data_IF_376828708563
#
_entry.id   IF_376828708563
#
_cell.length_a   1.000
_cell.length_b   1.000
_cell.length_c   1.000
_cell.angle_alpha   90.00
_cell.angle_beta   90.00
_cell.angle_gamma   90.00
#
_symmetry.space_group_name_H-M   'P 1'
#
loop_
_entity.id
_entity.type
_entity.pdbx_description
1 polymer ?
#
# COMPACT_ATOMS: atom_id res chain seq x y z
N UNK A 1 -16.71 12.42 -0.29
CA UNK A 1 -16.80 11.44 -1.17
C UNK A 1 -15.71 11.46 -1.66
N UNK A 2 -15.08 10.46 -2.27
CA UNK A 2 -14.08 10.49 -3.02
C UNK A 2 -14.91 10.48 -4.70
N UNK A 3 -15.26 11.75 -5.77
CA UNK A 3 -16.13 11.49 -6.77
C UNK A 3 -14.95 11.30 -7.85
N UNK A 4 -13.81 12.02 -7.66
CA UNK A 4 -12.57 11.57 -9.05
C UNK A 4 -11.36 11.33 -8.47
N UNK A 5 -10.67 10.92 -9.71
CA UNK A 5 -9.13 10.24 -8.95
C UNK A 5 -8.33 11.63 -8.73
N UNK A 6 -8.77 13.20 -8.82
CA UNK A 6 -7.70 13.84 -8.74
C UNK A 6 -8.63 14.09 -7.26
N UNK A 7 -9.60 13.82 -6.69
CA UNK A 7 -10.16 14.07 -5.66
C UNK A 7 -9.05 13.02 -4.50
N UNK A 8 -9.27 11.72 -5.45
CA UNK A 8 -7.89 10.82 -4.58
C UNK A 8 -7.06 11.00 -4.24
N UNK A 9 -6.15 11.49 -5.53
CA UNK A 9 -4.92 12.16 -5.03
C UNK A 9 -4.57 12.97 -4.09
N UNK A 10 -5.46 13.89 -4.00
CA UNK A 10 -5.57 15.30 -3.01
C UNK A 10 -5.96 14.53 -1.70
N UNK A 11 -6.44 13.42 -1.32
CA UNK A 11 -6.39 12.84 0.08
C UNK A 11 -5.52 12.15 0.36
N UNK A 12 -4.80 11.64 -1.16
CA UNK A 12 -3.32 10.78 -0.72
C UNK A 12 -2.80 11.92 -0.05
N UNK A 13 -2.10 13.08 -0.83
CA UNK A 13 -1.30 13.71 -0.16
C UNK A 13 -0.61 14.30 0.99
N UNK A 14 -1.77 13.91 1.77
CA UNK A 14 -1.28 14.01 3.74
C UNK A 14 -0.74 12.87 4.16
N UNK A 15 -0.68 11.64 3.64
CA UNK A 15 -0.21 10.18 3.66
C UNK A 15 1.24 10.21 2.84
N UNK A 16 0.94 10.93 1.59
CA UNK A 16 2.49 11.00 1.03
C UNK A 16 3.56 11.93 1.72
N UNK A 17 3.00 13.26 2.42
CA UNK A 17 3.87 14.02 3.21
C UNK A 17 4.27 12.84 4.19
N UNK A 18 3.56 12.45 5.31
CA UNK A 18 3.77 11.20 6.42
C UNK A 18 5.04 10.41 5.96
N UNK A 19 5.07 9.67 4.59
CA UNK A 19 5.75 8.63 4.36
C UNK A 19 6.83 9.42 3.59
N UNK A 20 6.92 10.87 3.03
CA UNK A 20 8.30 11.55 2.71
C UNK A 20 9.23 12.21 3.86
N UNK A 21 8.02 12.36 5.07
CA UNK A 21 9.03 12.75 6.05
C UNK A 21 9.84 11.59 6.93
N UNK A 22 8.82 10.21 7.17
CA UNK A 22 9.61 9.10 7.15
C UNK A 22 10.96 8.76 6.81
N UNK A 23 10.71 8.42 5.23
CA UNK A 23 11.42 7.76 4.71
C UNK A 23 13.19 8.84 4.73
N UNK A 24 12.78 10.21 5.03
CA UNK A 24 13.76 11.41 4.91
C UNK A 24 14.78 10.88 6.08
N UNK A 25 14.07 10.75 7.50
CA UNK A 25 14.08 10.42 8.42
C UNK A 25 15.16 9.46 9.04
N UNK A 26 14.78 8.35 7.80
CA UNK A 26 15.75 7.06 8.00
C UNK A 26 16.44 6.86 6.86
N UNK A 27 16.83 7.76 6.04
CA UNK A 27 17.70 8.00 4.51
C UNK A 27 17.37 6.81 3.85
N UNK A 28 15.75 6.93 3.63
CA UNK A 28 16.22 5.55 2.69
C UNK A 28 16.00 5.75 1.12
N UNK A 29 16.10 7.06 1.03
CA UNK A 29 16.17 7.53 -0.31
C UNK A 29 17.62 6.49 -1.27
N UNK A 30 17.11 6.10 -2.37
CA UNK A 30 18.39 5.33 -2.87
C UNK A 30 18.60 3.88 -2.50
N UNK A 31 17.62 3.31 -1.11
CA UNK A 31 18.11 2.51 -0.28
C UNK A 31 16.49 1.42 -0.50
N UNK A 32 15.55 2.17 -0.26
CA UNK A 32 14.15 1.44 -1.03
C UNK A 32 13.46 1.65 -1.42
N UNK A 33 12.60 1.48 -1.98
CA UNK A 33 11.45 1.50 -3.12
C UNK A 33 10.01 1.69 -2.77
N UNK A 34 8.95 2.45 -3.17
CA UNK A 34 7.87 2.17 -2.89
C UNK A 34 7.05 1.53 -3.83
N UNK A 35 6.31 0.45 -2.79
CA UNK A 35 5.82 -0.62 -3.99
C UNK A 35 4.22 0.09 -4.41
N UNK A 36 3.25 0.09 -3.50
CA UNK A 36 1.76 0.33 -3.64
C UNK A 36 1.39 1.23 -1.98
N UNK A 37 0.48 1.98 -3.01
CA UNK A 37 -0.66 2.46 -1.71
C UNK A 37 -1.80 1.71 -1.24
N UNK A 38 -1.76 1.68 -0.36
CA UNK A 38 -3.98 1.11 0.09
C UNK A 38 -4.62 2.22 0.67
N UNK A 39 -5.80 1.88 0.06
CA UNK A 39 -6.64 2.20 0.54
C UNK A 39 -8.05 1.28 1.01
N UNK A 40 -8.58 1.29 1.78
CA UNK A 40 -9.60 0.44 2.69
C UNK A 40 -10.99 1.00 2.67
N UNK A 41 -11.79 0.07 2.14
CA UNK A 41 -13.01 0.37 2.38
C UNK A 41 -13.83 0.44 3.60
N UNK A 42 -14.64 0.46 3.52
CA UNK A 42 -15.30 0.68 4.91
C UNK A 42 -17.03 -0.26 4.47
N UNK A 43 -17.32 -0.28 3.11
CA UNK A 43 -18.35 -0.91 2.62
C UNK A 43 -18.14 -1.56 1.22
N UNK A 44 -19.01 -2.67 0.84
CA UNK A 44 -18.74 -3.19 -0.48
C UNK A 44 -19.47 -2.30 -1.55
N UNK A 45 -20.41 -1.24 -0.92
CA UNK A 45 -21.04 -0.38 -2.28
C UNK A 45 -19.08 0.83 -2.28
N UNK A 46 -18.62 1.71 -1.19
CA UNK A 46 -17.61 2.09 -1.25
C UNK A 46 -16.49 1.65 -1.92
N UNK A 47 -16.13 0.33 -2.05
CA UNK A 47 -15.58 -0.32 -2.85
C UNK A 47 -15.88 -0.38 -4.19
N UNK A 48 -17.07 -0.78 -5.00
CA UNK A 48 -17.49 -0.83 -6.21
C UNK A 48 -16.97 0.55 -6.94
N UNK A 49 -17.54 1.45 -6.12
CA UNK A 49 -17.57 2.87 -6.48
C UNK A 49 -16.35 3.21 -6.65
N UNK A 50 -14.99 3.03 -6.00
CA UNK A 50 -13.72 3.13 -6.57
C UNK A 50 -13.37 2.32 -7.09
N UNK A 51 -13.34 0.95 -7.48
CA UNK A 51 -13.03 0.25 -8.14
C UNK A 51 -13.36 0.52 -9.95
N UNK A 52 -14.74 1.18 -9.96
CA UNK A 52 -15.09 1.16 -11.33
C UNK A 52 -14.51 2.60 -11.69
N UNK A 53 -14.72 3.93 -10.54
CA UNK A 53 -13.75 4.76 -10.64
C UNK A 53 -12.53 4.66 -11.68
N UNK A 54 -11.62 3.67 -11.11
CA UNK A 54 -10.22 2.86 -11.25
C UNK A 54 -10.52 2.01 -12.75
N UNK A 55 -11.44 1.70 -12.97
CA UNK A 55 -11.17 1.34 -14.39
C UNK A 55 -11.29 2.03 -15.41
N UNK A 56 -11.69 3.00 -15.29
CA UNK A 56 -11.86 4.03 -17.07
C UNK A 56 -10.64 4.79 -17.02
N UNK A 57 -9.61 4.52 -16.27
CA UNK A 57 -7.99 5.05 -15.55
C UNK A 57 -7.04 3.82 -15.22
N UNK A 58 -7.34 3.57 -15.54
CA UNK A 58 -6.11 1.99 -15.05
C UNK A 58 -5.16 1.61 -16.65
N UNK A 59 -4.37 1.09 -16.44
CA UNK A 59 -3.86 0.19 -17.51
C UNK A 59 -4.01 -1.62 -16.99
N UNK A 60 -4.22 -1.73 -15.84
CA UNK A 60 -4.76 -3.37 -15.65
C UNK A 60 -5.24 -3.31 -14.12
N UNK A 61 -5.92 -3.86 -13.53
CA UNK A 61 -6.52 -4.55 -12.41
C UNK A 61 -6.50 -6.12 -12.82
N UNK A 62 -6.08 -6.42 -10.87
CA UNK A 62 -6.43 -7.92 -11.09
C UNK A 62 -7.32 -7.91 -9.73
N UNK A 63 -8.27 -8.56 -9.43
CA UNK A 63 -8.87 -8.81 -8.11
C UNK A 63 -8.92 -10.41 -7.75
N UNK A 64 -8.55 -10.73 -6.36
CA UNK A 64 -8.44 -11.69 -5.66
C UNK A 64 -9.06 -11.56 -4.84
N UNK A 65 -10.04 -13.26 -4.16
CA UNK A 65 -10.42 -13.15 -2.97
C UNK A 65 -9.74 -13.66 -1.67
N UNK A 66 -9.04 -12.77 -0.95
CA UNK A 66 -8.31 -12.74 0.55
C UNK A 66 -8.98 -12.82 1.72
N UNK A 67 -8.67 -13.83 2.48
CA UNK A 67 -9.36 -13.80 3.64
C UNK A 67 -11.25 -13.28 3.21
N UNK A 68 -11.27 -14.05 2.20
CA UNK A 68 -13.04 -13.92 2.10
C UNK A 68 -13.65 -12.52 2.25
N UNK A 69 -12.91 -11.56 0.94
CA UNK A 69 -13.35 -10.13 0.61
C UNK A 69 -12.55 -9.80 -0.14
N UNK A 70 -12.92 -9.49 -1.21
CA UNK A 70 -11.79 -8.43 -2.63
C UNK A 70 -11.45 -7.95 -2.39
N UNK A 71 -9.96 -8.21 -2.63
CA UNK A 71 -8.24 -7.30 -3.26
C UNK A 71 -8.51 -6.90 -4.47
N UNK A 72 -8.96 -5.57 -5.02
CA UNK A 72 -7.93 -5.57 -6.42
C UNK A 72 -6.80 -4.49 -6.42
N UNK A 73 -6.02 -5.08 -7.04
CA UNK A 73 -4.64 -4.41 -7.39
C UNK A 73 -4.50 -3.67 -8.94
N UNK A 74 -4.32 -2.41 -8.85
CA UNK A 74 -4.75 -1.49 -9.98
C UNK A 74 -3.74 -0.54 -10.36
N UNK A 75 -3.10 -0.64 -11.21
CA UNK A 75 -2.31 -0.04 -12.03
C UNK A 75 -2.64 1.52 -12.36
N UNK A 76 -2.29 2.34 -11.95
CA UNK A 76 -2.46 3.70 -11.84
C UNK A 76 -2.40 4.27 -13.32
N UNK A 77 -2.88 4.63 -13.77
CA UNK A 77 -2.31 5.48 -15.27
C UNK A 77 -1.33 6.46 -15.11
N UNK A 78 -1.53 7.49 -14.08
CA UNK A 78 -0.58 8.60 -13.75
C UNK A 78 -0.15 7.85 -12.29
N UNK A 79 1.16 7.96 -12.09
CA UNK A 79 1.10 7.87 -10.02
C UNK A 79 1.40 8.29 -9.68
N UNK A 80 1.36 8.60 -8.31
CA UNK A 80 1.61 9.26 -6.96
C UNK A 80 2.84 8.76 -6.94
N UNK A 81 3.46 10.56 -6.66
CA UNK A 81 4.94 10.81 -6.74
C UNK A 81 5.72 10.84 -4.82
N UNK A 82 6.41 10.31 -4.70
CA UNK A 82 7.07 9.88 -3.32
C UNK A 82 8.70 10.17 -2.94
N UNK A 83 9.43 10.42 -1.75
CA UNK A 83 10.37 10.62 -1.73
C UNK A 83 11.21 8.83 -2.29
N UNK A 84 10.34 7.95 -2.45
CA UNK A 84 10.72 6.36 -2.67
C UNK A 84 10.48 6.32 -3.92
N UNK A 85 10.24 6.93 -4.87
CA UNK A 85 10.04 7.22 -6.41
C UNK A 85 8.46 7.08 -6.52
N UNK A 86 8.03 7.09 -7.80
CA UNK A 86 6.57 7.06 -8.36
C UNK A 86 6.15 5.46 -8.05
N UNK A 87 5.09 6.08 -7.15
CA UNK A 87 3.72 4.62 -6.68
C UNK A 87 2.83 4.45 -8.04
N UNK A 88 2.74 3.92 -8.67
CA UNK A 88 2.02 3.22 -9.84
C UNK A 88 0.65 2.49 -9.59
N UNK A 89 0.88 1.67 -8.00
CA UNK A 89 -0.27 0.42 -7.82
C UNK A 89 -0.77 0.89 -6.49
N UNK A 90 -2.06 0.57 -6.61
CA UNK A 90 -3.09 1.02 -5.51
C UNK A 90 -3.24 -0.47 -4.81
N UNK A 91 -3.82 -0.87 -3.92
CA UNK A 91 -4.27 -2.01 -3.42
C UNK A 91 -5.36 -1.44 -2.68
N UNK A 92 -6.83 -1.96 -3.16
CA UNK A 92 -7.94 -1.60 -3.09
C UNK A 92 -8.39 -2.59 -1.96
N UNK A 93 -8.86 -2.27 -0.73
CA UNK A 93 -9.26 -3.42 0.13
C UNK A 93 -10.91 -3.46 0.48
N UNK A 94 -11.64 -4.28 -0.15
CA UNK A 94 -12.93 -4.29 0.62
C UNK A 94 -13.08 -4.56 2.02
N UNK A 95 -14.55 -4.17 2.59
CA UNK A 95 -14.73 -4.36 3.59
C UNK A 95 -14.90 -6.02 4.26
N UNK A 96 -14.10 -6.16 5.44
CA UNK A 96 -13.91 -7.47 6.50
C UNK A 96 -15.39 -8.06 6.44
N UNK A 97 -14.98 -9.51 6.43
CA UNK A 97 -16.40 -10.16 6.74
C UNK A 97 -17.02 -9.27 8.84
N UNK A 98 -16.09 -8.76 9.25
CA UNK A 98 -16.66 -8.48 10.62
C UNK A 98 -16.65 -6.88 10.68
N UNK A 99 -17.05 -6.11 9.28
CA UNK A 99 -17.47 -4.79 9.45
C UNK A 99 -15.98 -3.40 10.11
N UNK A 100 -14.86 -4.27 10.04
CA UNK A 100 -14.21 -3.53 11.56
C UNK A 100 -13.35 -2.26 10.37
N UNK A 101 -13.57 -2.42 9.38
CA UNK A 101 -12.94 -1.00 8.48
C UNK A 101 -13.49 0.07 8.14
N UNK A 102 -12.76 1.25 7.69
CA UNK A 102 -13.78 2.33 7.45
C UNK A 102 -12.87 3.23 6.20
N UNK A 103 -13.80 3.61 5.32
CA UNK A 103 -13.12 4.06 4.28
C UNK A 103 -11.84 5.22 4.34
N UNK A 104 -10.69 5.09 4.19
CA UNK A 104 -9.38 5.85 4.35
C UNK A 104 -7.86 4.85 3.38
N UNK A 105 -7.10 5.51 3.86
CA UNK A 105 -5.78 5.61 3.04
C UNK A 105 -4.91 5.08 4.42
N UNK A 106 -4.20 3.46 4.43
CA UNK A 106 -4.25 2.57 5.40
C UNK A 106 -2.76 2.21 5.31
N UNK A 107 -2.00 2.25 4.22
CA UNK A 107 -0.40 2.11 4.37
C UNK A 107 0.21 1.94 2.74
N UNK A 108 1.29 2.20 3.19
CA UNK A 108 2.25 2.25 1.93
C UNK A 108 3.32 1.50 2.12
N UNK A 109 3.43 0.32 1.29
CA UNK A 109 4.49 -0.88 1.22
C UNK A 109 5.74 -0.02 0.59
N UNK A 110 6.63 -0.77 1.35
CA UNK A 110 8.27 -0.46 0.68
C UNK A 110 8.95 -1.53 0.64
N UNK A 111 9.66 -1.79 -0.33
CA UNK A 111 10.99 -2.91 0.16
C UNK A 111 12.33 -2.46 -0.39
N UNK A 112 13.55 -2.71 -0.06
CA UNK A 112 15.10 -2.48 0.06
C UNK A 112 15.38 -2.84 -1.51
N UNK A 113 16.68 -2.10 -2.19
CA UNK A 113 17.26 -2.49 -3.19
C UNK A 113 18.23 -1.93 -2.69
N UNK A 114 19.04 -1.87 -1.95
CA UNK A 114 20.71 -1.63 -1.80
C UNK A 114 21.19 -2.57 -0.59
N UNK A 115 19.95 -3.70 -0.04
CA UNK A 115 20.39 -4.36 1.29
C UNK A 115 19.16 -5.46 1.21
N UNK A 116 19.45 -6.46 2.36
CA UNK A 116 18.08 -7.51 2.45
C UNK A 116 16.95 -6.63 2.99
N UNK A 117 16.01 -7.76 3.15
CA UNK A 117 15.05 -7.14 3.89
C UNK A 117 14.89 -7.26 5.52
N UNK A 118 15.94 -8.32 6.12
CA UNK A 118 16.30 -8.16 7.38
C UNK A 118 16.95 -7.42 7.60
N UNK A 119 17.81 -6.69 7.11
CA UNK A 119 18.46 -5.73 6.88
C UNK A 119 17.55 -4.33 7.36
N UNK A 120 17.19 -3.91 6.43
CA UNK A 120 15.95 -2.86 6.43
C UNK A 120 14.94 -3.18 7.84
N UNK A 121 14.67 -4.01 8.05
CA UNK A 121 14.08 -4.36 9.62
C UNK A 121 14.83 -4.11 10.64
N UNK A 122 15.81 -4.23 10.82
CA UNK A 122 17.17 -4.07 11.87
C UNK A 122 17.14 -2.71 12.35
N UNK A 123 17.24 -1.55 10.77
CA UNK A 123 17.73 -0.35 10.75
C UNK A 123 16.79 0.01 11.97
N UNK A 124 15.33 -0.09 11.13
CA UNK A 124 14.20 0.26 11.59
C UNK A 124 13.94 0.36 12.89
N UNK A 125 13.74 -0.90 13.48
CA UNK A 125 13.84 -1.60 14.95
C UNK A 125 14.77 -0.65 15.79
N UNK A 126 15.71 -0.35 15.42
CA UNK A 126 16.67 0.91 16.03
C UNK A 126 16.31 2.22 16.80
N UNK A 127 15.33 2.44 16.40
CA UNK A 127 14.46 3.33 16.53
C UNK A 127 13.23 4.01 16.29
N UNK A 128 12.05 3.08 15.47
CA UNK A 128 11.14 2.51 15.60
C UNK A 128 10.12 1.01 16.15
N UNK A 129 9.02 1.71 16.87
CA UNK A 129 8.53 0.25 17.02
C UNK A 129 7.64 -0.05 15.67
N UNK A 130 8.14 -0.93 15.50
CA UNK A 130 8.35 -2.12 14.57
C UNK A 130 6.92 -3.22 15.10
N UNK A 131 6.31 -3.57 14.38
CA UNK A 131 5.13 -4.38 14.92
C UNK A 131 5.02 -5.40 13.96
N UNK A 132 5.79 -6.95 14.09
CA UNK A 132 6.12 -7.67 13.49
C UNK A 132 4.20 -8.69 13.32
N UNK A 133 3.67 -8.41 12.25
CA UNK A 133 2.44 -9.32 11.93
C UNK A 133 2.75 -10.25 11.06
N UNK A 134 2.46 -11.29 11.37
CA UNK A 134 2.35 -12.82 10.89
C UNK A 134 0.87 -13.18 10.13
N UNK A 135 0.84 -12.83 8.65
CA UNK A 135 -0.09 -13.44 8.21
C UNK A 135 -0.15 -15.06 7.70
N UNK A 136 -1.67 -15.76 6.91
CA UNK A 136 -1.77 -16.85 6.27
C UNK A 136 -0.24 -17.13 5.32
N UNK A 137 -0.07 -16.15 4.71
CA UNK A 137 0.80 -15.70 3.52
C UNK A 137 1.66 -14.82 3.42
N UNK A 138 2.20 -14.20 4.18
CA UNK A 138 3.16 -13.38 4.28
C UNK A 138 3.28 -12.74 5.73
N UNK A 139 4.74 -12.49 6.13
CA UNK A 139 5.14 -11.67 7.17
C UNK A 139 5.09 -10.66 7.01
N UNK A 140 4.53 -9.57 7.50
CA UNK A 140 5.07 -8.31 7.13
C UNK A 140 5.57 -7.13 8.93
N UNK A 141 6.25 -6.15 8.32
CA UNK A 141 6.50 -4.95 9.61
C UNK A 141 6.21 -3.73 8.93
N UNK A 142 5.46 -3.91 10.21
CA UNK A 142 4.44 -2.52 10.13
C UNK A 142 4.97 -1.15 11.20
N UNK A 143 5.14 -0.19 10.76
CA UNK A 143 5.23 0.98 11.51
C UNK A 143 4.28 1.71 11.44
N UNK A 144 3.75 2.66 12.79
CA UNK A 144 2.69 3.82 12.67
C UNK A 144 3.99 5.11 12.26
N UNK A 145 3.22 5.84 11.17
CA UNK A 145 4.23 7.13 10.78
C UNK A 145 3.24 8.17 11.00
N UNK A 146 1.83 7.77 11.53
CA UNK A 146 1.54 9.06 11.86
C UNK A 146 -0.56 8.83 11.68
N UNK A 147 -1.44 9.27 12.54
CA UNK A 147 -2.64 8.93 11.76
C UNK A 147 -3.37 8.32 11.76
N UNK A 148 -2.55 6.72 12.61
CA UNK A 148 -2.68 5.25 11.94
C UNK A 148 -2.45 4.89 10.63
N UNK A 149 -1.66 5.59 10.19
CA UNK A 149 -0.71 5.56 8.50
C UNK A 149 -0.12 4.47 9.08
N UNK A 150 0.41 3.18 8.04
CA UNK A 150 1.77 3.08 8.28
C UNK A 150 2.40 2.53 7.49
N UNK A 151 3.58 2.89 7.30
CA UNK A 151 4.47 2.31 6.41
C UNK A 151 5.23 0.92 6.95
N UNK A 152 4.89 -0.14 5.60
CA UNK A 152 5.15 -1.59 5.75
C UNK A 152 6.07 -2.02 5.23
N UNK A 153 6.81 -2.93 5.70
CA UNK A 153 8.09 -3.19 5.14
C UNK A 153 7.27 -4.69 4.11
N UNK A 154 8.35 -4.47 3.25
CA UNK A 154 7.52 -5.92 2.33
C UNK A 154 9.04 -6.64 1.32
N UNK A 155 8.80 -7.96 1.16
CA UNK A 155 9.91 -8.10 0.30
C UNK A 155 10.89 -7.94 -0.95
N UNK A 156 9.43 -7.45 -1.84
CA UNK A 156 9.43 -6.99 -2.97
C UNK A 156 8.46 -6.81 -3.54
N UNK A 157 8.09 -6.01 -4.96
CA UNK A 157 7.24 -5.86 -5.56
C UNK A 157 5.87 -6.76 -5.67
N UNK A 158 4.78 -6.23 -4.99
CA UNK A 158 3.70 -7.02 -5.14
C UNK A 158 3.30 -7.84 -6.21
N UNK A 159 3.31 -6.80 -7.23
CA UNK A 159 2.96 -7.47 -9.26
C UNK A 159 3.67 -8.76 -9.60
N UNK A 160 4.85 -8.86 -9.15
CA UNK A 160 5.84 -9.66 -9.32
C UNK A 160 5.39 -11.09 -8.67
N UNK A 161 4.86 -10.93 -7.12
CA UNK A 161 4.27 -11.52 -6.50
C UNK A 161 3.02 -12.44 -7.20
N UNK A 162 2.17 -11.52 -7.33
CA UNK A 162 0.86 -11.62 -8.38
C UNK A 162 1.27 -12.81 -9.38
N UNK A 163 1.83 -12.23 -10.49
CA UNK A 163 2.59 -13.42 -11.72
C UNK A 163 3.08 -14.44 -11.19
N UNK A 164 3.74 -14.68 -10.12
CA UNK A 164 4.85 -15.82 -10.08
C UNK A 164 3.26 -16.90 -9.31
N UNK A 165 2.57 -15.94 -8.49
CA UNK A 165 1.89 -17.40 -8.07
C UNK A 165 0.49 -17.68 -8.33
N UNK A 166 -0.09 -16.60 -9.52
CA UNK A 166 -1.64 -16.39 -9.41
C UNK A 166 -1.68 -16.80 -11.32
N UNK A 167 -0.52 -16.43 -11.90
CA UNK A 167 -0.76 -16.17 -13.25
C UNK A 167 -0.34 -17.58 -14.02
N UNK A 168 -0.11 -18.61 -13.65
CA UNK A 168 0.29 -19.63 -14.30
C UNK A 168 -0.63 -20.68 -15.21
#
# INVERSE_FOLDING_TARGET
>A
MLETIHDFKEDAKRYIDLFNAFTGKHNLTDKAQADHICYKCGSKESFEQLRVLFESNSSWIYQSIISNRRIAYIKLAEGIESALGTIHFLELSDQKPDGSQHDGFDHIEAYPTAYSYEEMVRELESSEKVLKIERPHHTTHDIDIGDKFLFRCTQGPLVEKIKSTEMI
#
